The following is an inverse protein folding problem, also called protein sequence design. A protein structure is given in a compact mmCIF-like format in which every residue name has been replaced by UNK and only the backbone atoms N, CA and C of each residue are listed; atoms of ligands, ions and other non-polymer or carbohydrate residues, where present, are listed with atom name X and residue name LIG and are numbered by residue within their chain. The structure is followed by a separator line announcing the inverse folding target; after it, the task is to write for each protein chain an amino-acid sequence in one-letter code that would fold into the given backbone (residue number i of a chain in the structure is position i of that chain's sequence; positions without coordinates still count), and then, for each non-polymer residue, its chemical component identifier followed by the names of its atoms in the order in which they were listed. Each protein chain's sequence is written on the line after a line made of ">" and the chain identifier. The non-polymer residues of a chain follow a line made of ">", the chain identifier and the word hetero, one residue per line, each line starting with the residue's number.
data_IF_286676361638
#
_entry.id   IF_286676361638
#
_cell.length_a   1.000
_cell.length_b   1.000
_cell.length_c   1.000
_cell.angle_alpha   90.00
_cell.angle_beta   90.00
_cell.angle_gamma   90.00
#
_symmetry.space_group_name_H-M   'P 1'
#
loop_
_entity.id
_entity.type
_entity.pdbx_description
1 polymer ?
#
# COMPACT_ATOMS: atom_id res chain seq x y z
N UNK A 1 -20.80 -13.11 1.97
CA UNK A 1 -21.27 -12.50 0.88
C UNK A 1 -20.56 -13.68 -0.13
N UNK A 2 -21.53 -13.78 -0.75
CA UNK A 2 -21.37 -14.90 -2.37
C UNK A 2 -22.09 -13.44 -3.36
N UNK A 3 -20.88 -12.79 -4.28
CA UNK A 3 -20.64 -12.84 -5.32
C UNK A 3 -21.15 -13.53 -7.04
N UNK A 4 -22.01 -13.39 -7.60
CA UNK A 4 -22.54 -13.48 -8.89
C UNK A 4 -21.21 -13.46 -9.72
N UNK A 5 -20.48 -14.82 -10.67
CA UNK A 5 -19.45 -14.32 -11.71
C UNK A 5 -20.61 -13.57 -12.93
N UNK A 6 -19.79 -12.59 -13.19
CA UNK A 6 -20.57 -11.60 -14.39
C UNK A 6 -19.56 -11.53 -15.53
N UNK A 7 -19.48 -12.53 -16.65
CA UNK A 7 -18.88 -12.36 -17.51
C UNK A 7 -18.57 -10.73 -17.76
N UNK A 8 -17.05 -10.31 -18.48
CA UNK A 8 -16.75 -9.22 -18.70
C UNK A 8 -16.25 -8.37 -18.15
N UNK A 9 -16.56 -8.46 -16.21
CA UNK A 9 -16.08 -7.77 -15.67
C UNK A 9 -14.44 -8.16 -15.36
N UNK A 10 -13.89 -6.94 -14.38
CA UNK A 10 -12.29 -7.24 -14.04
C UNK A 10 -12.35 -8.27 -12.86
N UNK A 11 -11.37 -9.08 -12.92
CA UNK A 11 -11.14 -9.87 -11.78
C UNK A 11 -11.14 -9.46 -10.47
N UNK A 12 -10.92 -8.37 -9.69
CA UNK A 12 -11.56 -7.94 -8.60
C UNK A 12 -13.17 -7.01 -8.97
N UNK A 13 -13.89 -7.04 -8.25
CA UNK A 13 -14.83 -5.98 -8.16
C UNK A 13 -15.56 -5.39 -7.05
N UNK A 14 -14.89 -6.34 -5.05
CA UNK A 14 -15.15 -5.99 -4.42
C UNK A 14 -14.71 -6.95 -3.72
N UNK A 15 -15.17 -6.79 -2.05
CA UNK A 15 -14.70 -7.59 -1.18
C UNK A 15 -13.60 -7.04 -0.31
N UNK A 16 -12.94 -8.23 0.57
CA UNK A 16 -11.75 -7.46 1.84
C UNK A 16 -10.44 -7.07 1.22
N UNK A 17 -10.64 -6.15 1.58
CA UNK A 17 -9.01 -5.28 1.08
C UNK A 17 -8.20 -4.94 2.32
N UNK A 18 -7.24 -4.91 2.60
CA UNK A 18 -6.47 -4.53 3.80
C UNK A 18 -5.17 -5.55 4.05
N UNK A 19 -4.64 -6.00 5.28
CA UNK A 19 -3.36 -6.69 5.57
C UNK A 19 -3.83 -7.24 6.29
N UNK A 20 -2.91 -8.44 6.76
CA UNK A 20 -3.03 -9.57 7.50
C UNK A 20 -1.07 -9.48 8.14
N UNK A 21 -0.67 -8.79 9.33
CA UNK A 21 0.25 -8.28 9.69
C UNK A 21 0.89 -10.00 10.12
N UNK A 22 2.90 -9.64 10.18
CA UNK A 22 3.66 -10.89 10.45
C UNK A 22 3.08 -11.87 11.60
N UNK A 23 2.79 -11.07 12.63
CA UNK A 23 2.29 -11.65 13.92
C UNK A 23 0.96 -12.81 13.80
N UNK A 24 -0.37 -12.01 12.98
CA UNK A 24 -0.93 -12.93 12.79
C UNK A 24 -0.88 -14.41 12.33
N UNK A 25 0.07 -14.45 12.09
CA UNK A 25 0.85 -16.16 11.87
C UNK A 25 0.67 -17.08 13.40
N UNK A 26 0.56 -16.65 14.66
CA UNK A 26 0.21 -16.39 15.97
C UNK A 26 -1.25 -17.48 16.11
N UNK A 27 -2.12 -16.63 15.72
CA UNK A 27 -3.62 -17.61 15.86
C UNK A 27 -3.78 -18.46 15.04
N UNK A 28 -2.76 -18.90 14.00
CA UNK A 28 -3.22 -20.13 13.49
C UNK A 28 -2.26 -21.21 13.81
N UNK A 29 -0.80 -20.89 14.22
CA UNK A 29 0.27 -21.75 14.72
C UNK A 29 0.38 -21.52 16.03
N UNK A 30 -0.04 -22.42 17.52
CA UNK A 30 0.09 -22.17 18.86
C UNK A 30 1.28 -22.23 19.13
N UNK A 31 2.40 -22.68 18.42
CA UNK A 31 3.57 -23.55 19.41
C UNK A 31 4.21 -22.12 19.21
N UNK A 32 4.33 -20.79 18.50
CA UNK A 32 4.91 -19.99 18.73
C UNK A 32 4.50 -18.87 20.35
N UNK A 33 3.26 -18.98 20.69
CA UNK A 33 3.06 -18.79 22.04
C UNK A 33 2.57 -17.20 21.78
N UNK A 34 2.55 -16.58 23.08
CA UNK A 34 2.47 -15.31 23.00
C UNK A 34 3.92 -14.37 23.33
N UNK A 35 4.29 -14.05 22.13
CA UNK A 35 5.45 -13.38 21.67
C UNK A 35 5.36 -12.09 22.76
N UNK A 36 6.11 -11.48 23.72
CA UNK A 36 6.36 -11.00 24.71
C UNK A 36 7.01 -9.85 23.58
N UNK A 37 7.01 -9.30 22.78
CA UNK A 37 7.61 -8.07 21.73
C UNK A 37 7.10 -6.80 22.40
N UNK A 38 6.87 -5.94 22.47
CA UNK A 38 6.77 -4.51 22.35
C UNK A 38 6.05 -4.12 21.36
N UNK A 39 4.82 -3.45 21.17
CA UNK A 39 4.72 -3.09 20.22
C UNK A 39 4.80 -1.60 19.36
N UNK A 40 5.69 -1.03 19.05
CA UNK A 40 5.78 0.26 19.03
C UNK A 40 5.13 0.96 17.82
N UNK A 41 4.68 0.35 17.39
CA UNK A 41 3.71 1.00 15.47
C UNK A 41 2.28 1.19 16.55
N UNK A 42 1.50 0.06 17.12
CA UNK A 42 0.13 0.14 17.66
C UNK A 42 -0.49 -0.25 16.36
N UNK A 43 -0.29 -0.89 15.34
CA UNK A 43 -1.05 -0.53 13.97
C UNK A 43 -1.82 -2.08 14.54
N UNK A 44 -3.10 -2.25 14.10
CA UNK A 44 -3.86 -3.98 14.35
C UNK A 44 -2.88 -5.31 13.47
N UNK A 45 -3.24 -6.16 14.16
CA UNK A 45 -2.38 -7.43 13.48
C UNK A 45 -3.48 -7.68 12.11
N UNK A 46 -4.93 -7.56 12.16
CA UNK A 46 -5.79 -8.09 11.10
C UNK A 46 -6.55 -6.76 10.99
N UNK A 47 -6.30 -5.95 9.45
CA UNK A 47 -7.24 -4.70 9.90
C UNK A 47 -7.97 -5.02 7.88
N UNK A 48 -9.29 -5.61 7.03
CA UNK A 48 -9.97 -5.58 6.60
C UNK A 48 -11.00 -4.52 6.69
N UNK A 49 -11.14 -3.86 5.40
CA UNK A 49 -11.89 -2.85 4.69
C UNK A 49 -13.37 -3.60 3.51
N UNK A 50 -14.49 -3.74 4.02
CA UNK A 50 -15.67 -3.97 3.13
C UNK A 50 -15.28 -3.05 2.05
N UNK A 51 -14.78 -3.43 0.91
CA UNK A 51 -15.19 -2.65 -0.49
C UNK A 51 -16.06 -3.24 -1.16
N UNK A 52 -17.51 -2.63 -1.08
CA UNK A 52 -18.29 -2.91 -1.93
C UNK A 52 -18.87 -1.49 -3.06
N UNK A 53 -18.05 -0.65 -3.18
CA UNK A 53 -18.05 -0.11 -4.39
C UNK A 53 -16.38 0.46 -4.61
N UNK A 54 -16.15 0.03 -6.00
CA UNK A 54 -14.91 -0.22 -6.40
C UNK A 54 -14.64 0.27 -7.70
N UNK A 55 -13.80 1.45 -8.19
CA UNK A 55 -13.36 1.88 -9.52
C UNK A 55 -12.26 1.29 -10.23
N UNK A 56 -12.43 0.71 -11.45
CA UNK A 56 -11.26 -0.17 -11.79
C UNK A 56 -10.86 0.56 -13.47
N UNK A 57 -9.80 0.80 -13.31
CA UNK A 57 -9.19 1.63 -14.60
C UNK A 57 -8.52 -0.10 -15.27
N UNK A 58 -9.12 -0.68 -16.03
CA UNK A 58 -8.59 -1.35 -17.74
C UNK A 58 -7.49 -0.85 -18.25
N UNK A 59 -6.63 -0.64 -18.32
CA UNK A 59 -5.60 0.64 -19.23
C UNK A 59 -5.02 -0.36 -20.26
N UNK A 60 -5.23 -1.78 -20.50
CA UNK A 60 -5.25 -2.79 -21.43
C UNK A 60 -6.22 -2.66 -22.84
N UNK A 61 -7.86 -2.67 -22.10
CA UNK A 61 -8.61 -2.62 -22.76
C UNK A 61 -9.23 -0.91 -22.73
N UNK A 62 -8.64 0.08 -22.38
CA UNK A 62 -8.72 1.84 -21.99
C UNK A 62 -10.13 1.79 -22.01
N UNK A 63 -10.64 1.04 -20.71
CA UNK A 63 -11.99 1.31 -20.01
C UNK A 63 -11.97 0.82 -18.18
N UNK A 64 -12.93 1.72 -18.19
CA UNK A 64 -13.22 2.49 -16.16
C UNK A 64 -14.59 1.68 -16.09
N UNK A 65 -14.26 1.01 -15.38
CA UNK A 65 -15.60 0.01 -14.64
C UNK A 65 -15.69 0.92 -13.39
N UNK A 66 -17.03 0.72 -13.15
CA UNK A 66 -18.17 1.65 -11.53
C UNK A 66 -18.40 -0.03 -11.18
N UNK A 67 -18.10 -0.41 -10.38
CA UNK A 67 -19.38 -1.12 -9.62
C UNK A 67 -19.28 -1.41 -8.20
N UNK A 68 -20.68 -1.45 -8.06
CA UNK A 68 -21.02 -1.24 -6.44
C UNK A 68 -21.76 -3.15 -6.07
N UNK A 69 -21.29 -2.80 -5.15
CA UNK A 69 -22.37 -4.29 -4.81
C UNK A 69 -23.49 -4.30 -3.64
N UNK A 70 -24.81 -4.54 -3.89
CA UNK A 70 -25.97 -4.32 -2.82
C UNK A 70 -26.30 -5.23 -2.84
N UNK A 71 -27.17 -5.72 -1.23
CA UNK A 71 -27.43 -6.79 -0.73
C UNK A 71 -28.85 -6.86 -1.33
N UNK A 72 -29.44 -7.85 -2.22
CA UNK A 72 -30.54 -7.55 -2.82
C UNK A 72 -31.97 -8.08 -2.35
N UNK A 73 -32.06 -8.29 -0.99
CA UNK A 73 -32.66 -8.60 0.41
C UNK A 73 -33.05 -6.96 0.68
N UNK A 74 -32.13 -5.82 0.76
CA UNK A 74 -32.54 -4.61 1.49
C UNK A 74 -33.86 -4.23 -0.08
N UNK A 75 -35.07 -3.37 0.50
CA UNK A 75 -35.87 -2.90 -0.09
C UNK A 75 -35.18 -0.82 -0.56
N UNK A 76 -35.31 -1.12 -2.02
CA UNK A 76 -34.95 -0.03 -2.79
C UNK A 76 -33.14 -0.14 -2.80
N UNK A 77 -32.41 -0.95 -2.52
CA UNK A 77 -31.00 -1.01 -2.82
C UNK A 77 -30.39 -1.18 -3.99
N UNK A 78 -31.30 -1.34 -4.77
CA UNK A 78 -30.98 -1.24 -6.47
C UNK A 78 -30.98 -0.15 -6.91
N UNK A 79 -31.63 0.79 -6.63
CA UNK A 79 -32.27 1.96 -6.86
C UNK A 79 -31.20 2.91 -6.31
N UNK A 80 -30.74 2.72 -5.13
CA UNK A 80 -30.18 3.34 -4.22
C UNK A 80 -28.59 3.22 -4.90
N UNK A 81 -28.17 1.57 -5.13
CA UNK A 81 -27.00 1.84 -5.93
C UNK A 81 -26.53 2.70 -7.27
N UNK A 82 -27.94 2.68 -8.29
CA UNK A 82 -27.95 3.38 -9.57
C UNK A 82 -27.86 5.06 -9.31
N UNK A 83 -28.40 5.35 -8.02
CA UNK A 83 -28.04 6.71 -7.68
C UNK A 83 -26.89 6.78 -7.21
N UNK A 84 -25.90 6.22 -6.62
CA UNK A 84 -24.37 6.20 -6.28
C UNK A 84 -24.09 6.47 -7.23
N UNK A 85 -23.94 5.27 -8.84
CA UNK A 85 -23.37 5.05 -10.12
C UNK A 85 -23.16 6.61 -10.53
N UNK A 86 -24.64 6.74 -10.48
CA UNK A 86 -24.16 8.20 -11.28
C UNK A 86 -23.46 9.26 -10.63
N UNK A 87 -24.17 9.67 -9.16
CA UNK A 87 -22.70 10.22 -8.34
C UNK A 87 -21.78 10.07 -9.03
N UNK A 88 -20.98 8.67 -8.35
CA UNK A 88 -19.23 8.41 -8.81
C UNK A 88 -18.73 8.80 -10.34
N UNK A 89 -19.77 8.47 -11.44
CA UNK A 89 -19.89 8.82 -12.88
C UNK A 89 -19.22 10.52 -12.64
N UNK A 90 -20.19 10.98 -12.05
CA UNK A 90 -20.51 12.67 -12.17
C UNK A 90 -19.31 13.18 -11.47
N UNK A 91 -18.67 12.68 -10.12
CA UNK A 91 -17.36 12.98 -9.75
C UNK A 91 -16.28 12.78 -10.91
N UNK A 92 -15.78 11.46 -11.61
CA UNK A 92 -14.96 11.36 -12.59
C UNK A 92 -14.94 12.35 -13.57
N UNK A 93 -16.14 12.67 -14.15
CA UNK A 93 -16.17 13.55 -15.32
C UNK A 93 -15.54 14.92 -14.55
N UNK A 94 -15.85 15.60 -13.58
CA UNK A 94 -15.06 16.27 -13.07
C UNK A 94 -13.44 16.89 -13.06
N UNK A 95 -13.26 18.01 -14.23
CA UNK A 95 -12.00 18.12 -14.40
C UNK A 95 -11.41 18.53 -13.13
N UNK A 96 -10.01 18.00 -12.18
CA UNK A 96 -9.29 18.47 -11.78
C UNK A 96 -8.98 19.56 -11.75
N UNK A 97 -9.35 20.44 -10.35
CA UNK A 97 -8.77 21.51 -10.00
C UNK A 97 -7.22 22.02 -11.03
N UNK A 98 -7.37 23.27 -11.55
CA UNK A 98 -5.88 23.60 -12.45
C UNK A 98 -5.23 24.19 -11.13
N UNK A 99 -3.88 23.20 -11.09
CA UNK A 99 -2.99 23.55 -9.86
C UNK A 99 -2.62 21.96 -9.70
N UNK A 100 -3.28 21.06 -10.26
CA UNK A 100 -3.21 19.64 -9.30
C UNK A 100 -2.46 18.87 -10.45
N UNK A 101 -1.68 19.35 -11.05
CA UNK A 101 -0.96 18.73 -12.38
C UNK A 101 0.64 17.69 -11.42
N UNK A 102 -0.32 16.37 -11.81
CA UNK A 102 0.65 15.18 -11.40
C UNK A 102 2.16 15.81 -11.80
N UNK A 103 3.22 15.59 -11.04
CA UNK A 103 4.32 15.68 -11.70
C UNK A 103 4.77 14.54 -12.91
N UNK A 104 5.04 15.42 -14.04
CA UNK A 104 5.68 14.67 -14.75
C UNK A 104 6.85 14.46 -14.61
N UNK A 105 7.08 12.86 -15.45
CA UNK A 105 8.76 12.36 -15.58
C UNK A 105 9.28 13.74 -16.48
N UNK A 106 9.49 14.66 -16.68
CA UNK A 106 10.02 15.70 -17.22
C UNK A 106 10.21 16.77 -16.18
N UNK A 107 9.15 17.17 -15.03
CA UNK A 107 9.34 18.13 -13.81
C UNK A 107 9.96 17.09 -13.03
N UNK A 108 10.46 15.77 -12.74
CA UNK A 108 11.34 15.21 -11.60
C UNK A 108 12.62 15.52 -12.40
N UNK A 109 12.71 15.31 -13.94
CA UNK A 109 14.11 15.51 -13.99
C UNK A 109 14.54 16.99 -14.52
N UNK A 110 13.91 18.00 -14.25
CA UNK A 110 14.32 19.47 -15.00
C UNK A 110 14.26 19.65 -12.98
N UNK A 111 14.26 19.35 -12.05
CA UNK A 111 14.65 19.32 -10.79
C UNK A 111 15.72 19.18 -10.84
N UNK A 112 16.73 17.84 -10.91
CA UNK A 112 17.81 17.92 -11.12
C UNK A 112 18.96 18.07 -11.69
N UNK A 113 18.27 19.70 -12.49
CA UNK A 113 19.70 20.03 -13.35
C UNK A 113 19.50 21.65 -14.08
N UNK A 114 18.44 22.16 -13.86
CA UNK A 114 17.65 23.82 -14.34
C UNK A 114 18.56 24.92 -13.37
N UNK A 115 18.17 26.09 -13.69
CA UNK A 115 18.61 27.45 -12.87
C UNK A 115 17.19 27.64 -12.00
N UNK A 116 16.57 27.55 -11.05
CA UNK A 116 16.01 27.53 -9.55
C UNK A 116 14.91 28.91 -11.07
N UNK A 117 13.49 28.56 -10.84
CA UNK A 117 12.53 29.02 -9.92
C UNK A 117 12.07 28.51 -8.50
N UNK A 118 11.64 29.59 -7.84
CA UNK A 118 11.06 29.63 -6.40
C UNK A 118 11.29 28.26 -5.55
N UNK A 119 12.83 28.00 -5.36
CA UNK A 119 12.11 26.42 -4.15
C UNK A 119 11.61 27.17 -3.24
N UNK A 120 10.29 26.20 -2.82
CA UNK A 120 10.00 26.13 -1.19
C UNK A 120 11.43 25.52 -0.37
N UNK A 121 10.90 25.80 0.70
CA UNK A 121 12.07 25.30 1.52
C UNK A 121 13.00 24.18 1.38
N UNK A 122 14.27 24.56 1.31
CA UNK A 122 15.02 23.05 0.73
C UNK A 122 15.02 22.21 2.40
N UNK A 123 14.60 21.51 1.75
CA UNK A 123 14.77 20.47 2.80
C UNK A 123 15.74 19.79 3.25
N UNK A 124 16.87 19.75 3.88
CA UNK A 124 18.15 19.28 4.33
C UNK A 124 18.17 17.86 3.51
N UNK A 125 19.37 17.58 2.83
CA UNK A 125 18.92 16.53 2.09
C UNK A 125 18.68 14.90 3.37
N UNK A 126 18.18 14.09 3.21
CA UNK A 126 18.05 13.05 4.11
C UNK A 126 19.29 12.51 3.78
N UNK A 127 20.03 12.31 5.09
CA UNK A 127 21.07 10.85 5.37
C UNK A 127 21.10 9.68 6.06
N UNK A 128 21.63 9.12 5.93
CA UNK A 128 21.61 7.52 6.74
C UNK A 128 21.44 7.85 7.92
N UNK A 129 21.52 8.42 8.73
CA UNK A 129 21.77 9.10 9.90
C UNK A 129 20.89 9.33 10.64
N UNK A 130 19.56 10.14 9.85
CA UNK A 130 18.42 10.44 9.94
C UNK A 130 17.79 9.44 10.56
N UNK A 131 17.82 7.82 9.73
CA UNK A 131 16.56 6.99 9.89
C UNK A 131 17.06 6.18 11.12
N UNK A 132 16.12 5.67 12.37
CA UNK A 132 16.44 5.03 13.37
C UNK A 132 16.01 3.72 13.02
N UNK A 133 16.92 2.85 13.37
CA UNK A 133 16.82 1.51 12.83
C UNK A 133 16.53 0.15 14.22
N UNK A 134 15.67 -0.27 14.09
CA UNK A 134 15.29 -1.57 15.49
C UNK A 134 16.57 -2.77 15.64
N UNK A 135 17.21 -2.33 14.85
CA UNK A 135 18.05 -3.43 14.48
C UNK A 135 19.21 -2.92 14.59
N UNK A 136 20.61 -2.97 15.36
CA UNK A 136 22.11 -2.58 15.27
C UNK A 136 23.03 -3.31 14.40
N UNK A 137 23.39 -3.22 13.73
CA UNK A 137 24.51 -3.54 12.23
C UNK A 137 25.35 -5.09 13.17
N UNK A 138 25.25 -4.84 14.11
CA UNK A 138 26.49 -6.21 15.14
C UNK A 138 25.12 -7.33 15.36
N UNK A 139 23.76 -6.84 15.36
CA UNK A 139 22.68 -7.45 16.08
C UNK A 139 22.38 -8.43 14.90
N UNK A 140 22.23 -7.48 13.48
CA UNK A 140 21.81 -7.90 12.20
C UNK A 140 22.88 -9.00 11.75
N UNK A 141 24.27 -8.71 11.64
CA UNK A 141 25.18 -9.52 11.08
C UNK A 141 25.48 -10.76 12.13
N UNK A 142 24.97 -11.01 12.93
CA UNK A 142 24.71 -11.92 14.09
C UNK A 142 23.70 -13.04 13.82
N UNK A 143 22.26 -12.18 13.11
CA UNK A 143 21.40 -12.74 12.98
C UNK A 143 21.60 -13.55 11.64
N UNK A 144 22.22 -12.94 10.61
CA UNK A 144 22.71 -13.77 9.30
C UNK A 144 23.48 -14.78 9.36
N UNK A 145 24.57 -14.67 10.37
CA UNK A 145 25.63 -15.44 10.98
C UNK A 145 24.93 -16.78 11.80
N UNK A 146 24.04 -16.39 12.49
CA UNK A 146 22.51 -17.53 13.15
C UNK A 146 21.91 -18.55 11.97
N UNK A 147 21.33 -17.82 11.24
CA UNK A 147 20.47 -18.20 9.64
C UNK A 147 21.46 -19.30 8.96
N UNK A 148 22.55 -18.98 8.68
CA UNK A 148 23.42 -19.31 7.68
C UNK A 148 23.98 -20.82 9.11
N UNK A 149 23.90 -21.02 10.03
CA UNK A 149 24.06 -22.24 10.81
C UNK A 149 22.54 -23.13 10.39
N UNK A 150 21.65 -22.93 10.47
CA UNK A 150 20.37 -22.84 10.61
C UNK A 150 20.38 -23.63 9.21
N UNK A 151 20.45 -22.77 7.86
CA UNK A 151 20.72 -23.91 6.82
C UNK A 151 22.03 -24.63 6.47
N UNK A 152 22.89 -24.66 6.80
CA UNK A 152 23.92 -25.66 7.32
C UNK A 152 22.91 -27.00 7.83
N UNK A 153 22.92 -26.80 9.12
CA UNK A 153 21.71 -28.12 9.97
C UNK A 153 20.71 -28.83 8.85
N UNK A 154 20.35 -28.06 8.11
CA UNK A 154 19.22 -28.45 7.59
C UNK A 154 18.13 -28.11 7.92
N UNK A 155 18.21 -27.34 8.68
CA UNK A 155 16.58 -27.05 10.24
C UNK A 155 15.75 -26.48 9.10
N UNK A 156 16.40 -25.28 7.93
CA UNK A 156 15.47 -24.34 6.82
C UNK A 156 16.55 -24.23 5.46
N UNK A 157 15.71 -24.03 4.27
CA UNK A 157 16.43 -24.01 3.26
C UNK A 157 16.53 -22.25 3.32
N UNK A 158 15.87 -21.30 3.51
CA UNK A 158 15.98 -20.20 3.21
C UNK A 158 15.48 -19.14 3.98
N UNK A 159 16.16 -17.96 4.63
CA UNK A 159 15.14 -17.39 5.48
C UNK A 159 15.42 -15.79 4.88
N UNK A 160 14.37 -15.30 5.05
CA UNK A 160 14.32 -13.51 5.14
C UNK A 160 14.12 -12.94 6.55
N UNK A 161 15.43 -11.91 7.01
CA UNK A 161 15.29 -11.00 7.86
C UNK A 161 15.14 -9.69 7.84
N UNK A 162 14.47 -9.25 8.70
CA UNK A 162 13.62 -7.95 8.19
C UNK A 162 14.34 -7.18 9.29
N UNK A 163 14.34 -5.89 8.78
CA UNK A 163 15.11 -4.44 9.48
C UNK A 163 13.82 -3.18 9.03
N UNK A 164 13.52 -2.69 10.44
CA UNK A 164 12.20 -1.63 10.46
C UNK A 164 13.47 -0.47 10.37
N UNK A 165 13.11 0.31 9.56
CA UNK A 165 14.03 1.84 9.42
C UNK A 165 12.44 3.36 9.78
N UNK A 166 12.92 3.94 10.62
CA UNK A 166 11.59 4.91 10.95
C UNK A 166 12.11 6.06 10.72
N UNK A 167 11.75 7.08 10.37
CA UNK A 167 12.13 8.69 9.89
C UNK A 167 10.93 9.41 9.64
N UNK A 168 11.08 11.00 10.78
CA UNK A 168 9.99 11.22 10.63
C UNK A 168 9.69 12.58 9.12
N UNK A 169 7.85 12.17 9.01
CA UNK A 169 7.82 12.27 7.81
C UNK A 169 6.96 13.43 7.51
N UNK A 170 6.64 14.23 7.24
CA UNK A 170 5.91 15.45 6.61
C UNK A 170 5.02 15.99 5.85
N UNK A 171 5.31 14.97 4.76
CA UNK A 171 4.72 15.21 3.53
C UNK A 171 3.61 14.65 3.25
N UNK A 172 2.41 14.60 2.31
CA UNK A 172 1.26 13.85 2.20
C UNK A 172 1.52 12.61 1.82
N UNK A 173 1.05 11.81 2.51
CA UNK A 173 1.50 10.27 1.98
C UNK A 173 1.07 9.77 0.77
N UNK A 174 0.07 10.36 0.18
CA UNK A 174 0.20 10.44 -1.37
C UNK A 174 0.81 10.72 -2.51
N UNK A 175 2.18 11.57 -1.86
CA UNK A 175 3.10 12.27 -2.96
C UNK A 175 4.52 10.46 -2.59
N UNK A 176 4.45 10.48 -0.73
CA UNK A 176 5.54 9.30 -1.32
C UNK A 176 5.01 8.12 -1.85
N UNK A 177 3.71 7.37 -2.45
CA UNK A 177 3.27 6.56 -3.07
C UNK A 177 3.96 7.34 -4.50
N UNK A 178 3.36 8.67 -5.10
CA UNK A 178 3.62 9.15 -6.20
C UNK A 178 5.35 9.09 -6.71
N UNK A 179 6.18 9.17 -5.66
CA UNK A 179 7.53 9.21 -5.77
C UNK A 179 7.79 8.08 -5.90
N UNK A 180 7.97 7.33 -4.95
CA UNK A 180 7.86 5.47 -4.90
C UNK A 180 7.46 5.32 -6.72
N UNK A 181 6.32 4.81 -7.07
CA UNK A 181 5.89 4.58 -8.31
C UNK A 181 7.24 5.19 -9.51
N UNK A 182 7.10 6.51 -9.47
CA UNK A 182 8.72 6.71 -10.26
C UNK A 182 9.46 6.41 -10.22
N UNK A 183 10.25 5.91 -9.01
CA UNK A 183 11.40 5.36 -8.74
C UNK A 183 11.46 4.63 -8.39
N UNK A 184 10.45 3.84 -8.40
CA UNK A 184 10.94 2.03 -8.17
C UNK A 184 9.45 1.36 -8.36
N UNK A 185 9.48 1.71 -9.84
CA UNK A 185 7.89 1.02 -9.92
C UNK A 185 8.06 -0.71 -9.86
N UNK A 186 6.63 -1.35 -9.39
CA UNK A 186 6.41 -2.83 -9.48
C UNK A 186 5.22 -2.94 -9.83
N UNK A 187 5.32 -4.22 -10.15
CA UNK A 187 4.10 -4.83 -10.67
C UNK A 187 2.47 -5.16 -9.95
N UNK A 188 3.08 -4.95 -8.30
CA UNK A 188 2.43 -4.54 -7.03
C UNK A 188 2.57 -3.58 -6.00
N UNK A 189 1.93 -2.59 -6.97
CA UNK A 189 2.14 -1.02 -6.19
C UNK A 189 0.69 -0.79 -5.49
N UNK A 190 0.90 -0.63 -4.48
CA UNK A 190 -0.38 0.44 -3.67
C UNK A 190 -0.32 1.19 -2.35
N UNK A 191 -1.46 1.75 -2.14
CA UNK A 191 -1.43 3.22 -1.45
C UNK A 191 -2.81 2.66 -0.53
N UNK A 192 -3.03 2.52 0.49
CA UNK A 192 -4.05 1.79 1.69
C UNK A 192 -3.79 2.79 2.27
N UNK A 193 -5.35 3.51 2.35
CA UNK A 193 -5.57 4.55 3.50
C UNK A 193 -6.45 4.00 4.36
N UNK A 194 -6.01 3.97 6.00
CA UNK A 194 -6.36 3.27 6.95
C UNK A 194 -7.16 4.07 7.57
N UNK A 195 -7.13 5.53 7.59
CA UNK A 195 -7.42 6.73 8.61
C UNK A 195 -6.40 7.22 9.29
N UNK A 196 -6.36 5.94 10.37
CA UNK A 196 -5.28 6.74 11.65
C UNK A 196 -3.89 6.67 11.01
N UNK A 197 -3.30 5.97 9.67
CA UNK A 197 -2.37 5.28 9.36
C UNK A 197 -2.51 5.10 7.65
N UNK A 198 -1.71 5.38 7.03
CA UNK A 198 -1.19 4.84 5.38
C UNK A 198 -0.15 3.58 5.27
N UNK A 199 -0.66 3.03 4.38
CA UNK A 199 0.45 1.91 3.72
C UNK A 199 0.82 2.37 2.29
N UNK A 200 1.90 1.97 2.14
CA UNK A 200 2.37 1.97 0.71
C UNK A 200 3.40 1.47 0.03
N UNK A 201 3.20 0.62 -0.91
CA UNK A 201 3.84 -0.63 -1.24
C UNK A 201 4.54 -0.69 -2.57
N UNK A 202 5.40 -0.92 -2.93
CA UNK A 202 6.00 -1.63 -4.05
C UNK A 202 6.85 -2.85 -3.99
N UNK A 203 5.97 -3.69 -4.05
CA UNK A 203 6.26 -5.63 -3.78
C UNK A 203 6.83 -5.76 -5.51
N UNK A 204 8.17 -6.12 -5.11
CA UNK A 204 8.90 -7.19 -6.45
C UNK A 204 8.50 -8.41 -6.56
N UNK A 205 7.20 -9.34 -5.84
CA UNK A 205 7.73 -10.60 -5.50
C UNK A 205 6.40 -10.70 -7.07
N UNK A 206 6.62 -11.65 -7.82
CA UNK A 206 5.69 -12.50 -8.83
C UNK A 206 5.17 -13.51 -8.44
#
# INVERSE_FOLDING_TARGET
>A
YRMPAVAGLPRFTGGLVGYFGYEAVRFMEPRLGALDKPDEIGAPDILLMVSDEVVVFDNLQGKLYVVIHVNPEIEGAYAKANHRLDELVARLDTALPHGTALPTRASVRESAGGPSMARGPRLNPISEQDFVSDFTQAGFERAVKKSLEYIRAGDIMQVVLSQRLSIPYTAPPLDLYRALRTLNPSPYMYYVDLGEFQIVGSSPEI
#
